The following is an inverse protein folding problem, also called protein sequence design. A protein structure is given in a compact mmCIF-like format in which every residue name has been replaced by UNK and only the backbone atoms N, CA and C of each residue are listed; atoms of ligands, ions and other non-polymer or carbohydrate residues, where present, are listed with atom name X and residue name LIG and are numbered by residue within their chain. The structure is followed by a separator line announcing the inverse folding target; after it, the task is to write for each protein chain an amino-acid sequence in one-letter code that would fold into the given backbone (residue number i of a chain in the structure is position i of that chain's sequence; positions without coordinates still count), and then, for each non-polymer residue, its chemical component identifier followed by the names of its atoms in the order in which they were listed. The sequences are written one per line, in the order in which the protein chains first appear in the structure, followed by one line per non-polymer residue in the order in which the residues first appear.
data_IF_676790907395
#
_entry.id   IF_676790907395
#
_cell.length_a   1.000
_cell.length_b   1.000
_cell.length_c   1.000
_cell.angle_alpha   90.00
_cell.angle_beta   90.00
_cell.angle_gamma   90.00
#
_symmetry.space_group_name_H-M   'P 1'
#
loop_
_entity.id
_entity.type
_entity.pdbx_description
1 polymer ?
#
# COMPACT_ATOMS: atom_id res chain seq x y z
N UNK A 1 9.50 -8.62 -3.66
CA UNK A 1 10.60 -8.23 -5.25
C UNK A 1 9.45 -9.73 -6.43
N UNK A 2 9.17 -10.99 -5.90
CA UNK A 2 9.47 -11.65 -6.99
C UNK A 2 7.90 -11.51 -7.91
N UNK A 3 6.77 -10.90 -7.34
CA UNK A 3 5.47 -10.81 -7.76
C UNK A 3 5.73 -9.62 -8.94
N UNK A 4 6.35 -8.26 -8.52
CA UNK A 4 6.72 -7.35 -9.73
C UNK A 4 7.68 -8.41 -11.06
N UNK A 5 8.93 -8.83 -10.54
CA UNK A 5 9.59 -9.53 -11.38
C UNK A 5 8.71 -10.48 -12.67
N UNK A 6 7.70 -11.20 -12.12
CA UNK A 6 6.64 -11.83 -12.74
C UNK A 6 5.98 -11.34 -13.62
N UNK A 7 5.78 -10.23 -13.44
CA UNK A 7 4.65 -9.25 -13.63
C UNK A 7 5.21 -8.35 -14.98
N UNK A 8 6.64 -8.20 -14.31
CA UNK A 8 7.30 -7.36 -15.65
C UNK A 8 7.95 -8.17 -17.09
N UNK A 9 7.69 -9.61 -16.61
CA UNK A 9 8.42 -10.89 -17.56
C UNK A 9 7.49 -11.07 -18.20
N UNK A 10 5.79 -11.20 -17.82
CA UNK A 10 4.58 -10.99 -18.56
C UNK A 10 4.73 -10.12 -19.16
N UNK A 11 4.65 -8.71 -19.05
CA UNK A 11 5.36 -7.42 -19.73
C UNK A 11 5.49 -7.69 -20.95
N UNK A 12 6.60 -8.08 -20.88
CA UNK A 12 7.62 -8.52 -22.44
C UNK A 12 7.36 -9.51 -22.72
N UNK A 13 6.35 -10.26 -22.49
CA UNK A 13 5.89 -11.26 -23.54
C UNK A 13 4.70 -10.77 -24.00
N UNK A 14 3.93 -10.15 -23.55
CA UNK A 14 2.68 -9.28 -24.14
C UNK A 14 3.09 -8.22 -25.19
N UNK A 15 4.43 -7.21 -24.74
CA UNK A 15 4.71 -6.47 -26.30
C UNK A 15 5.19 -7.49 -27.48
N UNK A 16 5.99 -8.21 -27.14
CA UNK A 16 7.05 -9.36 -28.07
C UNK A 16 5.71 -10.29 -29.12
N UNK A 17 4.61 -10.81 -28.25
CA UNK A 17 3.35 -11.05 -28.72
C UNK A 17 2.79 -10.39 -29.74
N UNK A 18 2.92 -9.49 -29.61
CA UNK A 18 2.22 -7.65 -30.76
C UNK A 18 3.31 -7.58 -31.42
N UNK A 19 4.51 -8.14 -31.71
CA UNK A 19 5.57 -7.59 -32.32
C UNK A 19 6.27 -5.99 -32.15
N UNK A 20 6.24 -5.98 -30.91
CA UNK A 20 6.20 -4.68 -30.08
C UNK A 20 7.74 -4.75 -28.93
N UNK A 21 8.34 -3.58 -28.74
CA UNK A 21 9.34 -3.77 -27.90
C UNK A 21 8.88 -2.99 -26.45
N UNK A 22 9.13 -3.58 -25.13
CA UNK A 22 8.58 -2.51 -24.14
C UNK A 22 10.05 -1.42 -23.60
N UNK A 23 9.91 -0.42 -23.99
CA UNK A 23 10.85 0.55 -23.77
C UNK A 23 10.99 1.02 -22.20
N UNK A 24 12.01 1.60 -21.57
CA UNK A 24 12.63 1.78 -20.26
C UNK A 24 11.70 2.81 -19.70
N UNK A 25 10.65 3.84 -20.97
CA UNK A 25 10.14 4.73 -20.61
C UNK A 25 8.27 4.82 -20.16
N UNK A 26 7.87 3.09 -20.66
CA UNK A 26 6.73 2.86 -21.11
C UNK A 26 6.17 2.59 -19.40
N UNK A 27 5.03 2.92 -19.04
CA UNK A 27 4.30 2.46 -17.59
C UNK A 27 4.79 1.18 -17.31
N UNK A 28 4.37 0.84 -15.84
CA UNK A 28 5.03 -0.35 -15.61
C UNK A 28 3.83 -1.52 -15.54
N UNK A 29 2.51 -0.52 -15.49
CA UNK A 29 0.79 -0.97 -15.08
C UNK A 29 0.28 -0.91 -16.25
N UNK A 30 0.04 -1.63 -16.69
CA UNK A 30 -0.67 -1.45 -18.53
C UNK A 30 -1.85 -2.03 -18.53
N UNK A 31 -2.41 -1.76 -19.04
CA UNK A 31 -4.10 -2.43 -19.85
C UNK A 31 -3.26 -3.68 -20.85
N UNK A 32 -3.82 -5.57 -20.88
CA UNK A 32 -3.82 -5.55 -21.59
C UNK A 32 -4.15 -5.62 -22.99
N UNK A 33 -5.11 -4.89 -23.41
CA UNK A 33 -5.19 -4.73 -24.19
C UNK A 33 -5.07 -3.70 -25.29
N UNK A 34 -4.80 -2.61 -24.85
CA UNK A 34 -4.15 -1.34 -24.91
C UNK A 34 -2.92 -0.87 -24.87
N UNK A 35 -1.83 -1.46 -23.74
CA UNK A 35 -0.79 -1.35 -23.50
C UNK A 35 -0.39 -0.43 -22.94
N UNK A 36 -1.83 0.36 -22.65
CA UNK A 36 -1.67 2.04 -22.10
C UNK A 36 -1.91 1.67 -20.50
N UNK A 37 -1.64 2.61 -19.55
CA UNK A 37 -2.02 2.86 -18.41
C UNK A 37 -3.08 2.60 -18.08
N UNK A 38 -3.63 1.60 -17.07
CA UNK A 38 -4.81 0.81 -16.25
C UNK A 38 -5.87 2.10 -15.91
N UNK A 39 -7.02 2.66 -16.43
CA UNK A 39 -7.64 3.65 -16.25
C UNK A 39 -7.74 3.38 -14.83
N UNK A 40 -8.24 4.35 -14.38
CA UNK A 40 -9.07 4.36 -12.87
C UNK A 40 -9.96 3.40 -12.64
N UNK A 41 -10.79 3.80 -13.50
CA UNK A 41 -12.17 2.77 -13.22
C UNK A 41 -11.57 1.22 -13.21
N UNK A 42 -10.82 0.57 -13.91
CA UNK A 42 -10.07 -0.73 -14.43
C UNK A 42 -9.80 -0.87 -13.36
N UNK A 43 -9.27 -0.32 -11.39
CA UNK A 43 -8.92 -0.38 -10.59
C UNK A 43 -10.17 -0.84 -9.63
N UNK A 44 -11.07 0.54 -9.98
CA UNK A 44 -12.45 0.17 -9.00
C UNK A 44 -13.10 -0.84 -9.77
N UNK A 45 -13.60 -1.22 -10.34
CA UNK A 45 -13.69 -2.36 -10.97
C UNK A 45 -13.35 -3.31 -10.08
N UNK A 46 -11.77 -3.54 -10.38
CA UNK A 46 -11.33 -5.06 -9.52
C UNK A 46 -11.28 -5.17 -8.29
N UNK A 47 -11.28 -3.90 -7.64
CA UNK A 47 -11.80 -4.08 -6.27
C UNK A 47 -13.16 -4.10 -5.69
N UNK A 48 -14.01 -3.33 -7.13
CA UNK A 48 -15.47 -3.85 -6.19
C UNK A 48 -15.69 -5.55 -6.44
N UNK A 49 -15.02 -6.07 -7.67
CA UNK A 49 -15.08 -7.82 -7.71
C UNK A 49 -14.91 -8.34 -6.59
N UNK A 50 -13.82 -7.94 -5.83
CA UNK A 50 -12.95 -8.64 -5.07
C UNK A 50 -14.45 -8.44 -3.78
N UNK A 51 -14.69 -7.43 -3.23
CA UNK A 51 -15.67 -6.65 -2.57
C UNK A 51 -16.81 -7.77 -2.38
N UNK A 52 -17.29 -8.00 -3.51
CA UNK A 52 -18.29 -8.64 -4.12
C UNK A 52 -18.32 -10.26 -3.58
N UNK A 53 -17.07 -10.80 -3.52
CA UNK A 53 -16.72 -12.17 -3.70
C UNK A 53 -16.20 -12.45 -2.31
N UNK A 54 -15.56 -11.74 -1.11
CA UNK A 54 -15.69 -11.70 0.15
C UNK A 54 -16.32 -11.57 0.98
N UNK A 55 -17.46 -10.68 0.54
CA UNK A 55 -18.50 -9.74 1.67
C UNK A 55 -18.15 -8.85 2.48
N UNK A 56 -17.14 -7.86 2.32
CA UNK A 56 -16.74 -7.37 2.83
C UNK A 56 -17.97 -5.92 2.23
N UNK A 57 -18.33 -5.01 3.60
CA UNK A 57 -19.86 -4.41 3.70
C UNK A 57 -18.83 -2.88 3.26
N UNK A 58 -17.72 -2.69 4.54
CA UNK A 58 -17.31 -1.10 4.02
C UNK A 58 -16.63 -0.97 2.67
N UNK A 59 -16.50 0.77 2.58
CA UNK A 59 -16.33 0.60 1.62
C UNK A 59 -14.24 0.23 1.26
N UNK A 60 -14.37 -0.14 0.00
CA UNK A 60 -12.94 -1.12 -0.14
C UNK A 60 -12.56 -0.91 -1.74
N UNK A 61 -11.61 0.14 -1.46
CA UNK A 61 -10.72 0.71 -2.47
C UNK A 61 -9.16 0.64 -2.70
N UNK A 62 -8.51 0.56 -3.38
CA UNK A 62 -7.33 0.79 -3.41
C UNK A 62 -6.32 1.80 -1.67
N UNK A 63 -7.16 2.72 -1.66
CA UNK A 63 -6.77 3.40 -0.20
C UNK A 63 -6.60 2.81 0.92
N UNK A 64 -7.47 1.75 1.09
CA UNK A 64 -8.03 0.85 2.51
C UNK A 64 -6.35 -0.05 2.59
N UNK A 65 -5.48 -0.22 1.55
CA UNK A 65 -4.25 -0.76 1.20
C UNK A 65 -3.08 0.10 1.28
N UNK A 66 -3.23 1.61 1.53
CA UNK A 66 -2.56 2.49 2.12
C UNK A 66 -2.85 2.85 3.29
N UNK A 67 -3.54 2.81 3.86
CA UNK A 67 -3.75 2.63 5.37
C UNK A 67 -3.33 1.75 5.90
N UNK A 68 -4.14 0.33 5.96
CA UNK A 68 -3.28 -0.69 5.97
C UNK A 68 -1.67 -0.97 6.30
N UNK A 69 -0.92 -0.36 5.18
CA UNK A 69 0.48 -0.19 4.93
C UNK A 69 1.27 0.66 6.17
N UNK A 70 0.79 2.25 6.19
CA UNK A 70 1.00 2.72 7.76
C UNK A 70 0.44 2.57 8.84
N UNK A 71 -0.62 1.61 9.24
CA UNK A 71 -0.87 1.28 10.13
C UNK A 71 0.64 0.21 10.64
N UNK A 72 0.92 -0.18 9.72
CA UNK A 72 1.54 -2.03 10.05
C UNK A 72 3.48 -1.03 10.32
N UNK A 73 3.62 -0.53 9.16
CA UNK A 73 4.47 0.14 9.58
C UNK A 73 4.63 1.10 11.01
N UNK A 74 3.55 1.55 11.44
CA UNK A 74 4.09 2.25 13.17
C UNK A 74 3.78 1.78 13.95
N UNK A 75 2.92 0.51 13.74
CA UNK A 75 2.72 -0.45 15.00
C UNK A 75 3.56 -1.33 14.88
N UNK A 76 3.74 -2.42 13.63
CA UNK A 76 4.40 -3.40 13.97
C UNK A 76 5.91 -3.15 13.61
N UNK A 77 6.19 -2.18 12.84
CA UNK A 77 7.53 -2.20 12.60
C UNK A 77 8.40 -0.69 13.71
N UNK A 78 7.52 -0.26 14.63
CA UNK A 78 7.58 1.04 15.27
C UNK A 78 8.24 1.86 14.68
N UNK A 79 7.95 2.24 13.20
CA UNK A 79 9.05 3.17 12.27
C UNK A 79 8.45 4.32 12.55
N UNK A 80 9.10 5.35 12.69
CA UNK A 80 9.10 6.94 12.84
C UNK A 80 8.23 7.32 11.81
N UNK A 81 7.13 7.98 12.93
CA UNK A 81 6.23 9.18 12.15
C UNK A 81 6.70 9.70 10.94
N UNK A 82 7.49 10.36 11.15
CA UNK A 82 8.38 11.47 9.69
C UNK A 82 8.72 10.34 8.77
N UNK A 83 9.53 9.48 9.05
CA UNK A 83 9.59 8.46 7.54
C UNK A 83 8.42 7.83 7.37
N UNK A 84 7.51 7.25 8.30
CA UNK A 84 6.27 6.96 7.57
C UNK A 84 5.40 7.73 6.50
N UNK A 85 5.62 9.60 7.28
CA UNK A 85 5.23 10.36 6.25
C UNK A 85 5.96 10.53 5.07
N UNK A 86 7.23 10.68 5.12
CA UNK A 86 8.02 10.83 3.99
C UNK A 86 7.39 9.81 2.61
N UNK A 87 7.77 8.40 3.27
CA UNK A 87 6.89 7.34 2.46
C UNK A 87 5.60 7.05 1.93
N UNK A 88 5.00 8.08 2.63
CA UNK A 88 3.65 7.68 1.78
C UNK A 88 3.17 9.20 1.24
N UNK A 89 4.43 9.88 1.34
CA UNK A 89 4.66 11.67 0.36
C UNK A 89 3.60 12.04 1.58
N UNK A 90 3.44 12.42 2.57
CA UNK A 90 2.57 13.13 3.50
C UNK A 90 3.10 14.06 4.47
N UNK A 91 2.54 14.72 4.72
CA UNK A 91 3.00 15.17 6.34
C UNK A 91 3.11 14.65 7.61
N UNK A 92 3.80 14.45 8.33
CA UNK A 92 3.71 13.68 9.67
C UNK A 92 2.71 14.77 10.32
N UNK A 93 1.78 15.56 10.46
CA UNK A 93 1.30 16.08 10.87
C UNK A 93 0.06 15.32 9.99
N UNK A 94 -0.48 15.29 8.76
CA UNK A 94 -1.49 14.53 8.43
C UNK A 94 -1.25 12.81 8.49
N UNK A 95 -0.35 12.35 8.98
CA UNK A 95 -0.11 10.98 9.15
C UNK A 95 -0.58 10.73 10.67
N UNK A 96 -0.10 11.70 11.78
CA UNK A 96 -0.44 11.91 13.04
C UNK A 96 -2.26 12.18 13.04
N UNK A 97 -3.11 13.08 12.77
CA UNK A 97 -4.29 12.91 12.76
C UNK A 97 -4.79 12.08 11.88
N UNK A 98 -4.34 11.00 10.96
CA UNK A 98 -5.18 9.85 10.28
C UNK A 98 -5.09 8.58 11.36
N UNK A 99 -3.57 8.30 11.89
CA UNK A 99 -3.48 7.21 12.58
C UNK A 99 -3.52 7.37 14.09
N UNK A 100 -3.32 8.21 14.45
CA UNK A 100 -3.54 8.74 16.30
C UNK A 100 -4.21 7.59 17.04
N UNK A 101 -5.29 7.78 16.81
CA UNK A 101 -6.13 6.54 17.35
C UNK A 101 -5.83 5.08 17.56
N UNK A 102 -5.02 4.92 16.21
CA UNK A 102 -4.79 3.33 16.55
C UNK A 102 -2.95 3.51 17.16
N UNK A 103 -2.37 4.39 17.63
CA UNK A 103 -1.26 4.55 18.26
C UNK A 103 -1.70 4.84 20.06
N UNK A 104 -2.90 4.77 20.36
CA UNK A 104 -3.48 5.29 21.61
C UNK A 104 -3.56 3.80 22.45
N UNK A 105 -3.95 2.87 21.21
CA UNK A 105 -3.73 1.48 21.78
C UNK A 105 -2.28 0.66 21.92
N UNK A 106 -1.41 1.52 21.75
CA UNK A 106 0.37 1.21 21.63
C UNK A 106 0.59 1.93 23.25
N UNK A 107 -0.04 2.84 23.86
CA UNK A 107 0.12 3.60 24.76
C UNK A 107 -0.08 2.81 26.15
N UNK A 108 -0.49 1.30 26.30
CA UNK A 108 -0.47 0.62 27.49
C UNK A 108 0.64 0.07 27.54
N UNK A 109 1.70 -0.44 26.39
CA UNK A 109 2.88 -0.63 26.32
C UNK A 109 3.58 0.65 27.05
N UNK A 110 3.84 1.95 26.73
CA UNK A 110 4.54 2.26 27.29
C UNK A 110 4.39 2.87 28.28
N UNK A 111 3.70 2.34 29.28
CA UNK A 111 3.26 2.40 30.79
C UNK A 111 4.49 1.34 31.63
N UNK A 112 4.31 0.40 30.84
CA UNK A 112 4.80 -1.43 31.38
C UNK A 112 6.37 -0.62 30.61
N UNK A 113 6.62 -0.30 29.81
CA UNK A 113 8.31 0.25 29.35
C UNK A 113 8.53 1.38 30.63
N UNK A 114 7.88 2.25 30.60
CA UNK A 114 8.53 3.20 31.69
C UNK A 114 8.26 2.17 32.96
N UNK A 115 7.50 1.35 33.73
CA UNK A 115 7.68 1.09 34.70
C UNK A 115 9.17 -0.45 34.93
N UNK A 116 9.27 -0.76 33.64
CA UNK A 116 10.39 -1.26 33.47
C UNK A 116 11.60 -0.45 33.83
N UNK A 117 11.64 0.31 32.79
CA UNK A 117 12.94 1.49 33.30
C UNK A 117 12.86 2.07 34.64
N UNK A 118 12.22 2.51 35.13
CA UNK A 118 12.08 3.02 36.24
C UNK A 118 12.03 2.05 37.43
N UNK A 119 12.17 0.84 37.46
CA UNK A 119 12.51 0.08 38.63
C UNK A 119 14.29 -0.11 38.66
N UNK A 120 14.14 0.30 39.77
CA UNK A 120 15.49 -0.11 41.02
C UNK A 120 15.22 -1.62 40.58
#
# INVERSE_FOLDING_TARGET
MQMLKKYQSWCKQLFLYNGQKLKEDDFVFISYQTKEPFADNSLHYAFHRVKERTGITSPFTPHVFRHTHATLLLLSAKVDVTVVADRLGNTPKVVWETYAHVLEEAKLEVVEIFSKAVKF
#
